data_IF_055862738628
#
_entry.id   IF_055862738628
#
_cell.length_a   1.000
_cell.length_b   1.000
_cell.length_c   1.000
_cell.angle_alpha   90.00
_cell.angle_beta   90.00
_cell.angle_gamma   90.00
#
_symmetry.space_group_name_H-M   'P 1'
#
loop_
_entity.id
_entity.type
_entity.pdbx_description
1 polymer ?
#
# COMPACT_ATOMS: atom_id res chain seq x y z
N UNK A 1 -4.17 -7.56 9.68
CA UNK A 1 -4.07 -8.56 11.11
C UNK A 1 -2.93 -7.76 12.04
N UNK A 2 -2.77 -7.89 12.73
CA UNK A 2 -1.97 -7.65 13.47
C UNK A 2 -0.44 -8.45 13.49
N UNK A 3 0.80 -8.14 13.08
CA UNK A 3 1.91 -8.74 12.51
C UNK A 3 1.91 -10.11 13.36
N UNK A 4 2.46 -11.13 13.36
CA UNK A 4 3.04 -11.99 14.24
C UNK A 4 4.30 -11.52 14.81
N UNK A 5 4.52 -12.03 16.08
CA UNK A 5 5.64 -11.38 17.27
C UNK A 5 7.17 -11.72 16.52
N UNK A 6 7.52 -12.73 15.29
CA UNK A 6 8.67 -12.85 14.87
C UNK A 6 8.68 -12.05 14.25
N UNK A 7 7.55 -11.17 12.98
CA UNK A 7 7.68 -10.13 12.00
C UNK A 7 8.21 -9.07 12.68
N UNK A 8 7.37 -9.18 13.84
CA UNK A 8 7.58 -7.35 14.54
C UNK A 8 8.81 -7.41 15.22
N UNK A 9 9.36 -8.63 15.73
CA UNK A 9 10.99 -8.55 16.72
C UNK A 9 12.15 -8.39 15.23
N UNK A 10 11.52 -8.92 13.99
CA UNK A 10 12.81 -9.10 13.06
C UNK A 10 12.55 -7.21 12.22
N UNK A 11 11.57 -6.94 12.23
CA UNK A 11 11.19 -5.59 11.83
C UNK A 11 11.93 -4.23 12.66
N UNK A 12 11.35 -4.54 13.97
CA UNK A 12 12.73 -3.54 15.33
C UNK A 12 14.14 -4.19 15.10
N UNK A 13 14.47 -5.22 14.68
CA UNK A 13 15.94 -5.34 14.59
C UNK A 13 16.38 -4.66 13.50
N UNK A 14 16.22 -5.12 12.69
CA UNK A 14 16.49 -4.26 11.13
C UNK A 14 16.52 -2.91 11.58
N UNK A 15 15.52 -1.75 12.08
CA UNK A 15 15.12 -0.71 12.19
C UNK A 15 16.30 -0.18 13.35
N UNK A 16 16.59 -0.98 13.99
CA UNK A 16 17.84 -0.91 15.40
C UNK A 16 19.12 -0.79 14.25
N UNK A 17 19.17 -1.50 13.36
CA UNK A 17 20.24 -1.46 12.56
C UNK A 17 20.52 -0.62 11.86
N UNK A 18 19.53 -0.21 11.37
CA UNK A 18 20.17 1.46 10.50
C UNK A 18 20.42 2.38 10.99
N UNK A 19 19.46 2.49 12.45
CA UNK A 19 20.47 3.29 13.36
C UNK A 19 21.56 3.14 14.47
N UNK A 20 22.26 2.15 14.04
CA UNK A 20 23.20 1.99 14.93
C UNK A 20 24.72 2.91 14.66
N UNK A 21 24.60 3.81 13.31
CA UNK A 21 25.69 4.67 13.05
C UNK A 21 25.72 5.69 14.06
N UNK A 22 24.30 6.41 14.39
CA UNK A 22 23.57 7.40 15.03
C UNK A 22 23.66 7.02 16.66
N UNK A 23 23.91 6.30 17.35
CA UNK A 23 23.86 5.86 18.50
C UNK A 23 22.75 6.52 19.00
N UNK A 24 21.53 6.05 18.45
CA UNK A 24 20.10 6.01 19.59
C UNK A 24 20.55 6.30 21.40
N UNK A 25 19.53 7.44 22.03
CA UNK A 25 19.39 7.37 23.32
C UNK A 25 18.72 6.23 23.99
N UNK A 26 18.92 5.67 24.98
CA UNK A 26 17.89 4.91 25.60
C UNK A 26 16.28 5.50 25.57
N UNK A 27 15.65 6.79 25.76
CA UNK A 27 15.00 7.31 25.40
C UNK A 27 14.08 7.01 24.00
N UNK A 28 15.43 7.21 22.77
CA UNK A 28 15.14 6.80 21.25
C UNK A 28 14.67 5.58 21.02
N UNK A 29 15.42 4.36 21.49
CA UNK A 29 15.08 3.11 21.74
C UNK A 29 13.43 2.43 22.53
N UNK A 30 13.81 3.53 23.42
CA UNK A 30 12.13 2.94 23.76
C UNK A 30 10.89 3.64 22.97
N UNK A 31 11.17 4.72 22.33
CA UNK A 31 10.44 5.42 21.67
C UNK A 31 10.33 4.23 20.17
N UNK A 32 10.90 3.65 19.44
CA UNK A 32 11.41 3.23 18.34
C UNK A 32 10.04 1.83 18.78
N UNK A 33 10.70 1.34 19.93
CA UNK A 33 10.36 0.00 20.57
C UNK A 33 8.00 0.56 20.40
N UNK A 34 7.89 1.14 20.55
CA UNK A 34 6.63 1.74 21.08
C UNK A 34 5.80 2.27 19.63
N UNK A 35 6.80 3.02 18.78
CA UNK A 35 6.08 2.91 17.42
C UNK A 35 5.96 1.64 16.75
N UNK A 36 7.17 1.28 16.81
CA UNK A 36 7.08 -0.22 16.11
C UNK A 36 5.85 -1.61 16.51
N UNK A 37 5.41 -1.35 18.03
CA UNK A 37 4.79 -2.41 18.54
C UNK A 37 2.95 -1.37 17.84
N UNK A 38 3.20 -0.41 17.68
CA UNK A 38 1.79 0.44 17.02
C UNK A 38 1.50 0.05 15.74
N UNK A 39 2.63 0.24 15.08
CA UNK A 39 2.83 -0.54 13.58
C UNK A 39 2.59 -1.74 13.50
N UNK A 40 3.12 -2.56 14.41
CA UNK A 40 2.67 -3.74 13.67
C UNK A 40 1.40 -4.44 14.25
N UNK A 41 0.98 -3.54 15.45
CA UNK A 41 -0.98 -3.75 15.72
C UNK A 41 -1.43 -3.66 14.59
N UNK A 42 -1.47 -2.66 13.79
CA UNK A 42 -1.23 -2.37 12.49
C UNK A 42 -1.01 -3.05 11.25
N UNK A 43 -0.13 -4.48 11.25
CA UNK A 43 -0.42 -5.14 10.00
C UNK A 43 1.10 -4.21 9.40
N UNK A 44 1.82 -3.43 10.15
CA UNK A 44 2.65 -2.78 9.51
C UNK A 44 4.13 -2.71 9.79
N UNK A 45 4.94 -3.33 9.26
CA UNK A 45 6.41 -3.87 9.51
C UNK A 45 6.92 -2.48 8.91
N UNK A 46 7.68 -1.53 9.74
CA UNK A 46 7.94 -0.57 9.37
C UNK A 46 9.49 -0.64 8.83
N UNK A 47 10.11 -1.54 9.11
CA UNK A 47 11.64 -1.63 8.47
C UNK A 47 11.44 -1.91 7.23
N UNK A 48 10.34 -2.04 6.27
CA UNK A 48 9.90 -2.57 5.34
C UNK A 48 9.47 -1.08 4.55
N UNK A 49 9.25 -0.19 4.86
CA UNK A 49 8.97 1.29 4.01
C UNK A 49 9.89 1.82 3.77
N UNK A 50 9.68 2.24 2.83
CA UNK A 50 10.31 3.58 1.98
C UNK A 50 11.54 4.12 2.82
N UNK A 51 12.57 4.54 2.00
CA UNK A 51 13.35 5.87 3.01
C UNK A 51 13.06 6.81 3.50
N UNK A 52 11.55 7.22 2.91
CA UNK A 52 11.10 8.48 3.64
C UNK A 52 10.67 8.08 4.83
N UNK A 53 10.04 7.12 4.73
CA UNK A 53 9.45 7.16 6.12
C UNK A 53 10.04 6.44 7.21
N UNK A 54 11.48 5.76 6.75
CA UNK A 54 12.34 5.55 7.75
C UNK A 54 13.18 6.94 7.88
N UNK A 55 13.17 7.58 7.31
CA UNK A 55 13.84 9.09 7.63
C UNK A 55 12.82 9.76 8.68
N UNK A 56 11.76 9.79 8.23
CA UNK A 56 10.70 10.62 9.15
C UNK A 56 10.81 9.81 10.84
N UNK A 57 10.69 8.97 10.74
CA UNK A 57 10.79 7.88 12.09
C UNK A 57 12.60 8.34 12.94
N UNK A 58 13.29 8.46 11.95
CA UNK A 58 14.74 8.50 12.56
C UNK A 58 14.94 9.95 13.03
N UNK A 59 14.28 10.78 12.31
CA UNK A 59 14.67 12.81 12.40
C UNK A 59 13.39 12.87 14.07
N UNK A 60 12.22 11.94 14.26
CA UNK A 60 11.35 12.24 15.19
C UNK A 60 12.49 11.26 16.38
N UNK A 61 12.84 10.36 16.41
CA UNK A 61 13.76 10.01 17.34
C UNK A 61 14.40 10.44 18.14
N UNK A 62 15.26 11.56 17.30
CA UNK A 62 16.16 12.35 17.41
C UNK A 62 16.04 13.67 18.39
N UNK A 63 14.79 14.01 18.20
CA UNK A 63 13.47 15.29 19.42
C UNK A 63 13.98 15.27 20.43
N UNK A 64 14.12 16.11 21.09
CA UNK A 64 13.83 15.98 22.81
C UNK A 64 11.96 16.55 22.56
N UNK A 65 11.61 15.63 23.67
CA UNK A 65 10.27 16.22 23.62
C UNK A 65 10.08 16.48 25.56
N UNK A 66 9.13 17.57 25.98
CA UNK A 66 8.58 17.65 26.98
C UNK A 66 8.62 16.50 27.60
N UNK A 67 8.78 16.32 29.13
CA UNK A 67 8.27 15.18 30.00
C UNK A 67 6.47 15.12 30.04
N UNK A 68 5.93 15.90 29.65
CA UNK A 68 4.36 15.79 29.73
C UNK A 68 3.63 15.49 28.43
N UNK A 69 4.48 15.14 27.38
CA UNK A 69 4.38 14.72 26.07
C UNK A 69 4.70 13.34 26.07
N UNK A 70 5.48 12.79 26.43
CA UNK A 70 6.15 11.06 26.46
C UNK A 70 4.97 10.19 25.99
N UNK A 71 3.88 10.12 26.67
CA UNK A 71 2.82 9.21 26.51
C UNK A 71 2.72 9.31 25.05
N UNK A 72 2.25 10.53 24.44
CA UNK A 72 1.60 10.42 23.40
C UNK A 72 2.62 10.90 21.42
N UNK A 73 3.93 10.85 22.18
CA UNK A 73 4.85 10.92 20.57
C UNK A 73 4.83 10.31 20.21
N UNK A 74 5.04 8.35 20.96
CA UNK A 74 4.83 7.69 19.86
C UNK A 74 4.06 7.00 19.38
N UNK A 75 2.35 7.73 19.44
CA UNK A 75 1.37 8.02 18.64
C UNK A 75 1.21 9.20 17.64
N UNK A 76 2.06 10.58 17.67
CA UNK A 76 2.39 11.21 16.81
C UNK A 76 3.16 10.64 16.25
N UNK A 77 4.57 10.38 16.14
CA UNK A 77 5.40 10.03 15.07
C UNK A 77 4.91 8.52 14.57
N UNK A 78 3.98 7.89 14.79
CA UNK A 78 3.44 6.80 13.99
C UNK A 78 2.12 7.46 13.09
N UNK A 79 1.52 8.39 13.44
CA UNK A 79 0.39 9.18 12.64
C UNK A 79 1.28 10.22 11.23
N UNK A 80 2.86 10.34 12.03
CA UNK A 80 3.15 11.05 10.77
C UNK A 80 4.03 9.63 9.92
N UNK A 81 3.84 8.48 10.38
CA UNK A 81 4.45 7.50 9.06
C UNK A 81 3.42 7.45 8.43
N UNK A 82 1.81 7.45 8.83
CA UNK A 82 0.61 6.84 7.90
C UNK A 82 0.39 8.14 7.20
N UNK A 83 0.62 8.87 7.63
CA UNK A 83 0.51 10.60 6.82
C UNK A 83 1.20 10.29 5.29
N UNK A 84 2.77 9.81 5.94
CA UNK A 84 3.77 9.63 4.74
C UNK A 84 3.29 8.86 3.81
N UNK A 85 2.82 7.36 4.67
CA UNK A 85 2.47 6.05 3.30
C UNK A 85 1.41 6.54 2.56
N UNK A 86 0.19 7.52 3.27
CA UNK A 86 -1.05 7.87 2.25
C UNK A 86 -0.62 8.79 1.06
N UNK A 87 0.38 9.87 1.49
CA UNK A 87 0.66 10.78 0.74
C UNK A 87 1.56 10.01 -0.71
N UNK A 88 2.09 8.53 -0.58
CA UNK A 88 3.06 7.90 -1.25
C UNK A 88 1.98 6.94 -1.83
N UNK A 89 1.08 6.76 -1.34
CA UNK A 89 -0.52 5.93 -1.47
C UNK A 89 -0.96 6.75 -3.08
N UNK A 90 -1.08 8.01 -2.60
CA UNK A 90 -1.97 8.86 -2.88
C UNK A 90 -1.15 9.33 -4.82
N UNK A 91 0.08 9.44 -4.50
CA UNK A 91 0.96 9.62 -5.79
C UNK A 91 1.15 8.37 -6.63
N UNK A 92 1.48 7.08 -6.04
CA UNK A 92 1.34 5.97 -6.96
C UNK A 92 -0.27 5.59 -7.32
N UNK A 93 -1.82 5.98 -6.53
CA UNK A 93 -2.95 6.62 -7.23
C UNK A 93 -3.04 7.26 -8.49
N UNK A 94 -1.99 8.41 -8.61
CA UNK A 94 -2.23 9.68 -9.59
C UNK A 94 -1.15 9.00 -10.56
N UNK A 95 0.07 8.37 -10.68
CA UNK A 95 0.51 7.81 -11.44
C UNK A 95 -0.09 7.00 -12.24
N UNK A 96 -1.04 5.81 -11.37
CA UNK A 96 -1.37 4.67 -12.02
C UNK A 96 -3.05 5.08 -12.61
N UNK A 97 -3.32 6.21 -11.83
CA UNK A 97 -4.25 7.09 -12.89
C UNK A 97 -3.85 7.46 -14.22
N UNK A 98 -2.72 7.68 -14.32
CA UNK A 98 -2.28 8.57 -16.01
C UNK A 98 -2.06 7.49 -16.59
N UNK A 99 -2.07 6.10 -15.91
CA UNK A 99 -1.22 4.87 -17.09
C UNK A 99 -2.81 4.17 -17.20
N UNK A 100 -3.97 4.88 -16.94
CA UNK A 100 -5.29 4.17 -16.83
C UNK A 100 -6.68 4.37 -16.41
N UNK A 101 -7.17 2.88 -15.83
CA UNK A 101 -8.30 2.92 -14.94
C UNK A 101 -7.48 2.92 -13.47
N UNK A 102 -7.78 3.45 -12.49
CA UNK A 102 -7.00 3.26 -11.10
C UNK A 102 -8.80 2.35 -10.38
N UNK A 103 -8.66 1.43 -9.54
CA UNK A 103 -9.56 0.96 -8.98
C UNK A 103 -9.13 0.33 -7.37
N UNK A 104 -9.87 0.48 -5.94
CA UNK A 104 -9.44 -0.19 -5.20
C UNK A 104 -10.31 -1.36 -4.96
N UNK A 105 -11.22 -1.95 -5.94
CA UNK A 105 -11.78 -3.30 -6.39
C UNK A 105 -10.66 -4.25 -6.57
N UNK A 106 -11.23 -5.88 -6.27
CA UNK A 106 -10.23 -6.26 -6.65
C UNK A 106 -10.82 -7.32 -8.24
N UNK A 107 -9.44 -7.57 -8.43
CA UNK A 107 -9.93 -7.68 -10.30
C UNK A 107 -11.34 -8.52 -10.32
N UNK A 108 -12.29 -9.50 -9.24
CA UNK A 108 -12.75 -10.10 -9.44
C UNK A 108 -14.27 -9.33 -9.63
N UNK A 109 -14.08 -8.21 -9.03
CA UNK A 109 -15.60 -7.34 -8.88
C UNK A 109 -15.33 -5.74 -10.02
N UNK A 110 -14.27 -6.43 -10.98
CA UNK A 110 -14.53 -5.26 -11.96
C UNK A 110 -14.35 -5.94 -13.55
N UNK A 111 -14.15 -5.27 -14.67
CA UNK A 111 -14.53 -5.73 -15.78
C UNK A 111 -13.41 -6.67 -16.49
N UNK A 112 -13.89 -7.73 -17.02
CA UNK A 112 -13.04 -8.70 -17.61
C UNK A 112 -11.93 -7.93 -18.36
N UNK A 113 -11.96 -6.89 -18.78
CA UNK A 113 -11.01 -6.62 -20.00
C UNK A 113 -10.04 -5.57 -18.85
N UNK A 114 -10.10 -5.15 -17.49
CA UNK A 114 -9.46 -4.57 -17.01
C UNK A 114 -8.34 -4.74 -16.42
N UNK A 115 -6.85 -3.95 -16.32
CA UNK A 115 -5.58 -4.27 -15.99
C UNK A 115 -5.47 -5.03 -14.50
N UNK A 116 -4.87 -5.43 -14.60
CA UNK A 116 -4.24 -6.23 -12.80
C UNK A 116 -3.60 -4.38 -12.84
N UNK A 117 -3.59 -4.05 -11.45
CA UNK A 117 -3.04 -3.21 -10.54
C UNK A 117 -2.10 -3.77 -9.63
N UNK A 118 -1.65 -3.37 -8.78
CA UNK A 118 -0.47 -3.62 -8.38
C UNK A 118 -0.87 -4.14 -6.87
N UNK A 119 -2.25 -4.28 -6.18
CA UNK A 119 -2.68 -4.98 -5.42
C UNK A 119 -3.55 -6.00 -5.26
N UNK A 120 -3.99 -6.45 -6.82
CA UNK A 120 -4.27 -7.45 -7.67
C UNK A 120 -3.06 -8.51 -7.52
N UNK A 121 -1.96 -7.41 -7.81
CA UNK A 121 -0.22 -8.71 -8.37
C UNK A 121 -0.16 -9.05 -6.90
N UNK A 122 -0.35 -7.96 -6.02
CA UNK A 122 0.32 -8.82 -4.70
C UNK A 122 -0.42 -9.71 -3.76
N UNK A 123 -2.27 -9.64 -4.46
CA UNK A 123 -3.20 -10.47 -4.11
C UNK A 123 -2.87 -12.47 -4.69
N UNK A 124 -2.51 -12.42 -6.28
CA UNK A 124 -2.83 -13.12 -7.03
C UNK A 124 -0.91 -13.40 -7.19
N UNK A 125 0.04 -12.80 -6.99
CA UNK A 125 1.28 -13.25 -7.18
C UNK A 125 1.47 -14.99 -5.92
N UNK A 126 2.40 -15.96 -6.58
CA UNK A 126 2.77 -16.58 -5.74
C UNK A 126 3.66 -16.10 -4.07
N UNK A 127 3.57 -16.13 -2.99
CA UNK A 127 4.34 -16.42 -1.37
C UNK A 127 5.31 -16.75 -1.29
N UNK A 128 6.51 -16.21 -0.86
CA UNK A 128 7.94 -16.57 -0.28
C UNK A 128 7.45 -18.23 0.21
N UNK A 129 8.58 -18.69 -0.16
CA UNK A 129 7.83 -20.14 0.76
C UNK A 129 9.61 -20.79 0.12
N UNK A 130 10.21 -21.20 1.48
CA UNK A 130 11.41 -22.27 1.32
C UNK A 130 12.78 -21.35 0.92
N UNK A 131 13.14 -21.65 -0.01
CA UNK A 131 14.27 -20.77 -1.21
C UNK A 131 13.89 -19.88 -1.49
N UNK A 132 12.55 -19.75 -1.82
CA UNK A 132 12.00 -18.78 -2.85
C UNK A 132 11.41 -17.89 -2.31
N UNK A 133 12.23 -16.05 -3.01
CA UNK A 133 11.58 -15.07 -2.34
C UNK A 133 11.12 -14.46 -3.43
N UNK A 134 9.63 -13.52 -3.26
CA UNK A 134 8.61 -13.36 -4.10
C UNK A 134 8.60 -11.92 -3.32
N UNK A 135 9.06 -11.19 -4.08
CA UNK A 135 8.98 -9.33 -3.93
C UNK A 135 7.95 -8.91 -4.52
N UNK A 136 7.84 -7.61 -3.68
CA UNK A 136 6.47 -6.82 -4.46
C UNK A 136 6.71 -6.55 -5.61
N UNK A 137 5.60 -6.04 -6.39
CA UNK A 137 5.57 -5.51 -7.57
C UNK A 137 6.62 -3.90 -7.67
N UNK A 138 7.78 -4.33 -8.30
CA UNK A 138 8.39 -2.97 -8.90
C UNK A 138 7.27 -1.75 -10.17
N UNK A 139 7.91 -0.93 -10.18
CA UNK A 139 7.41 0.27 -10.90
C UNK A 139 8.37 0.61 -11.36
N UNK A 140 8.27 0.07 -12.38
CA UNK A 140 9.76 0.34 -13.60
C UNK A 140 9.92 2.12 -14.05
N UNK A 141 8.61 3.12 -13.78
CA UNK A 141 8.61 4.31 -13.73
C UNK A 141 8.96 5.40 -12.81
N UNK A 142 9.16 4.72 -11.53
CA UNK A 142 9.77 5.35 -10.49
C UNK A 142 10.35 5.12 -9.46
N UNK A 143 11.10 5.47 -8.26
CA UNK A 143 12.25 5.15 -7.23
C UNK A 143 11.41 4.05 -6.67
N UNK A 144 10.74 3.49 -6.89
CA UNK A 144 10.13 2.08 -5.66
C UNK A 144 11.25 0.92 -6.36
N UNK A 145 11.99 1.06 -7.30
CA UNK A 145 13.20 0.43 -7.79
C UNK A 145 14.31 0.63 -6.24
N UNK A 146 14.22 1.50 -5.12
CA UNK A 146 14.91 1.43 -4.14
C UNK A 146 14.74 0.41 -3.24
N UNK A 147 13.60 0.27 -3.23
CA UNK A 147 12.74 -0.48 -1.79
C UNK A 147 13.00 -1.89 -2.42
N UNK A 148 13.03 -2.42 -3.92
CA UNK A 148 13.19 -3.44 -4.30
C UNK A 148 14.42 -3.57 -4.13
N UNK A 149 15.41 -2.52 -4.72
CA UNK A 149 16.66 -3.17 -3.92
C UNK A 149 17.10 -3.80 -2.96
N UNK A 150 17.07 -3.48 -1.66
CA UNK A 150 17.03 -3.88 -0.46
C UNK A 150 16.24 -4.75 -0.23
N UNK A 151 15.17 -5.49 -0.86
CA UNK A 151 14.72 -6.80 -1.04
C UNK A 151 15.66 -7.73 -1.82
N UNK A 152 16.00 -7.24 -2.89
CA UNK A 152 16.82 -8.22 -3.84
C UNK A 152 18.57 -8.40 -3.06
N UNK A 153 19.15 -7.29 -2.19
CA UNK A 153 19.95 -7.48 -1.49
C UNK A 153 19.99 -8.01 -0.23
N UNK A 154 18.59 -7.89 0.66
CA UNK A 154 18.55 -9.06 1.45
C UNK A 154 18.35 -10.36 1.79
N UNK A 155 17.60 -10.83 0.14
CA UNK A 155 17.68 -12.05 -0.35
C UNK A 155 18.89 -12.66 -0.95
N UNK A 156 19.47 -11.59 -1.25
CA UNK A 156 21.15 -12.61 -2.08
C UNK A 156 22.12 -12.38 -0.78
N UNK A 157 22.08 -11.53 0.09
CA UNK A 157 22.97 -12.39 1.72
C UNK A 157 22.35 -13.67 2.41
N UNK A 158 20.97 -13.69 1.92
CA UNK A 158 20.47 -15.19 2.70
C UNK A 158 21.15 -15.94 1.98
N UNK A 159 21.94 -17.11 2.85
CA UNK A 159 21.94 -18.78 2.10
C UNK A 159 21.05 -19.39 1.67
N UNK A 160 20.26 -19.45 2.46
CA UNK A 160 18.93 -20.28 2.55
C UNK A 160 18.28 -19.87 1.41
N UNK A 161 18.31 -18.78 0.87
CA UNK A 161 17.44 -18.33 -0.63
C UNK A 161 18.10 -18.46 -1.63
N UNK A 162 17.40 -19.16 -2.54
CA UNK A 162 18.38 -19.52 -3.89
C UNK A 162 17.69 -18.79 -4.98
N UNK A 163 16.31 -18.76 -4.71
CA UNK A 163 15.16 -18.10 -6.22
C UNK A 163 15.01 -16.92 -5.43
N UNK A 164 14.87 -16.30 -6.33
CA UNK A 164 14.08 -14.82 -6.83
C UNK A 164 13.11 -14.50 -7.70
N UNK A 165 12.34 -13.88 -7.22
CA UNK A 165 10.66 -13.48 -8.27
C UNK A 165 10.31 -12.29 -7.80
N UNK A 166 10.21 -11.35 -9.19
CA UNK A 166 9.88 -9.93 -8.88
C UNK A 166 8.91 -9.86 -10.24
N UNK A 167 7.88 -9.31 -9.77
CA UNK A 167 6.64 -8.70 -10.78
C UNK A 167 7.36 -7.39 -11.39
N UNK A 168 7.32 -7.08 -12.72
CA UNK A 168 7.71 -5.76 -12.71
C UNK A 168 6.46 -4.80 -13.84
N UNK A 169 6.26 -3.57 -13.44
CA UNK A 169 4.80 -3.18 -14.73
C UNK A 169 5.18 -1.80 -14.32
N UNK A 170 3.91 -0.84 -14.05
CA UNK A 170 2.70 -1.40 -14.06
C UNK A 170 1.99 -1.59 -15.37
N UNK A 171 1.03 -1.91 -15.49
CA UNK A 171 0.65 -2.19 -16.65
C UNK A 171 0.75 -3.03 -17.76
N UNK A 172 1.80 -2.83 -18.31
CA UNK A 172 2.32 -4.37 -19.08
C UNK A 172 3.41 -4.85 -18.04
N UNK A 173 2.89 -5.77 -17.42
CA UNK A 173 3.67 -6.34 -16.26
C UNK A 173 3.98 -7.98 -16.86
N UNK A 174 5.11 -7.82 -16.17
CA UNK A 174 6.12 -8.66 -16.82
C UNK A 174 6.94 -9.26 -15.42
N UNK A 175 7.50 -10.42 -15.80
CA UNK A 175 8.07 -11.67 -14.72
C UNK A 175 9.66 -11.27 -14.83
N UNK A 176 10.37 -11.10 -13.39
CA UNK A 176 11.83 -11.45 -13.30
C UNK A 176 12.38 -12.52 -12.51
N UNK A 177 13.09 -13.67 -13.37
CA UNK A 177 13.24 -14.63 -12.16
C UNK A 177 14.70 -14.86 -11.76
N UNK A 178 15.58 -14.72 -10.89
CA UNK A 178 16.97 -15.07 -11.03
C UNK A 178 17.12 -15.90 -9.96
N UNK A 179 17.97 -17.03 -10.48
CA UNK A 179 18.76 -17.87 -9.70
C UNK A 179 20.14 -17.64 -9.34
N UNK A 180 20.54 -17.95 -7.87
CA UNK A 180 21.61 -17.53 -7.11
C UNK A 180 22.59 -18.70 -8.04
N UNK A 181 23.75 -19.10 -7.98
CA UNK A 181 24.89 -19.76 -8.74
C UNK A 181 24.86 -20.70 -7.82
N UNK A 182 25.09 -22.18 -8.01
CA UNK A 182 24.98 -23.45 -7.02
C UNK A 182 26.12 -23.07 -6.76
N UNK A 183 27.85 -22.98 -7.38
CA UNK A 183 29.32 -22.83 -6.94
C UNK A 183 30.05 -21.26 -7.31
N UNK A 184 30.82 -21.71 -7.00
CA UNK A 184 31.51 -20.38 -6.94
C UNK A 184 32.00 -19.66 -8.42
N UNK A 185 31.71 -20.79 -9.16
CA UNK A 185 32.77 -20.72 -10.65
C UNK A 185 31.09 -20.46 -11.81
N UNK A 186 29.82 -20.80 -11.43
CA UNK A 186 28.57 -20.34 -11.62
C UNK A 186 28.06 -18.84 -12.03
N UNK A 187 27.22 -18.64 -12.75
CA UNK A 187 26.78 -17.85 -13.40
C UNK A 187 25.30 -17.65 -12.74
N UNK A 188 24.87 -16.56 -12.26
CA UNK A 188 23.03 -16.37 -11.94
C UNK A 188 22.27 -16.01 -13.08
N UNK A 189 21.68 -16.90 -12.96
CA UNK A 189 20.96 -17.17 -14.18
C UNK A 189 19.24 -16.30 -14.06
N UNK A 190 19.51 -15.42 -15.08
CA UNK A 190 18.06 -14.75 -15.33
C UNK A 190 17.60 -14.89 -16.34
N UNK A 191 16.04 -15.05 -15.99
CA UNK A 191 14.75 -15.13 -16.97
C UNK A 191 14.16 -13.91 -16.77
N UNK A 192 13.75 -13.27 -18.06
CA UNK A 192 12.89 -12.50 -17.91
C UNK A 192 12.11 -12.82 -19.00
N UNK A 193 10.77 -12.36 -18.63
CA UNK A 193 9.55 -13.20 -19.05
C UNK A 193 8.81 -12.24 -19.76
N UNK A 194 7.90 -12.28 -20.60
CA UNK A 194 7.13 -11.45 -21.86
C UNK A 194 6.08 -11.64 -21.73
N UNK A 195 4.78 -11.55 -21.63
CA UNK A 195 3.02 -11.87 -21.74
C UNK A 195 3.15 -12.19 -23.36
N UNK A 196 3.47 -10.95 -24.28
CA UNK A 196 3.87 -11.04 -25.66
C UNK A 196 4.06 -12.16 -26.46
N UNK A 197 5.55 -12.42 -25.31
CA UNK A 197 6.72 -13.42 -26.17
C UNK A 197 8.11 -13.45 -25.94
N UNK A 198 9.23 -14.03 -25.85
CA UNK A 198 10.51 -13.43 -25.53
C UNK A 198 11.27 -12.31 -26.03
N UNK A 199 10.48 -11.61 -27.49
CA UNK A 199 11.43 -10.90 -27.83
C UNK A 199 10.43 -9.66 -26.96
N UNK A 200 9.82 -9.60 -26.36
CA UNK A 200 9.40 -8.15 -25.50
C UNK A 200 10.42 -7.67 -24.73
N UNK A 201 10.53 -9.14 -23.77
CA UNK A 201 11.04 -9.12 -22.20
C UNK A 201 12.38 -8.12 -22.40
N UNK A 202 13.34 -8.13 -23.68
CA UNK A 202 14.51 -7.68 -23.30
C UNK A 202 13.89 -5.92 -23.44
N UNK A 203 12.58 -5.44 -23.44
CA UNK A 203 12.45 -4.07 -23.31
C UNK A 203 12.57 -3.37 -21.26
N UNK A 204 13.06 -5.03 -20.72
CA UNK A 204 13.17 -4.90 -19.46
C UNK A 204 14.24 -4.96 -18.67
N UNK A 205 15.39 -5.73 -19.76
CA UNK A 205 17.02 -5.86 -19.91
C UNK A 205 17.31 -5.45 -19.18
N UNK A 206 17.63 -3.85 -19.32
CA UNK A 206 18.67 -2.69 -19.04
C UNK A 206 17.90 -2.40 -17.51
N UNK A 207 16.72 -2.21 -17.72
CA UNK A 207 16.38 -1.90 -16.20
C UNK A 207 16.77 -2.92 -15.53
N UNK A 208 16.97 -3.92 -15.96
CA UNK A 208 16.86 -5.66 -14.39
C UNK A 208 18.95 -5.40 -14.59
N UNK A 209 19.42 -5.11 -15.15
CA UNK A 209 20.74 -4.92 -15.26
C UNK A 209 21.05 -3.82 -14.13
N UNK A 210 20.95 -2.79 -14.74
CA UNK A 210 20.77 -1.69 -13.73
C UNK A 210 20.12 -2.05 -12.08
N UNK A 211 19.31 -2.42 -11.75
CA UNK A 211 18.67 -3.03 -10.63
C UNK A 211 19.84 -4.17 -10.05
N UNK A 212 20.72 -4.96 -10.56
CA UNK A 212 21.62 -6.08 -10.02
C UNK A 212 22.85 -5.50 -10.07
N UNK A 213 23.30 -4.51 -10.57
CA UNK A 213 24.17 -3.82 -10.82
C UNK A 213 24.33 -2.86 -9.53
N UNK A 214 23.45 -2.15 -8.76
CA UNK A 214 23.31 -1.56 -7.35
C UNK A 214 23.58 -2.82 -6.39
N UNK A 215 22.69 -3.86 -6.53
CA UNK A 215 23.33 -4.95 -5.57
C UNK A 215 24.39 -5.74 -5.49
N UNK A 216 25.36 -5.93 -6.22
CA UNK A 216 26.79 -5.69 -6.67
C UNK A 216 26.87 -7.11 -7.61
N UNK A 217 26.10 -7.18 -8.43
CA UNK A 217 26.13 -8.38 -9.61
C UNK A 217 25.91 -7.26 -10.96
N UNK A 218 27.21 -7.91 -11.51
CA UNK A 218 27.50 -7.25 -12.71
C UNK A 218 27.25 -8.23 -14.24
N UNK A 219 26.67 -7.72 -15.13
CA UNK A 219 26.31 -8.16 -16.54
C UNK A 219 26.99 -9.63 -16.39
N UNK A 220 28.39 -10.05 -16.79
CA UNK A 220 29.33 -10.61 -16.68
C UNK A 220 29.13 -11.76 -15.88
N UNK A 221 28.64 -11.77 -14.73
CA UNK A 221 28.40 -12.70 -13.52
C UNK A 221 26.74 -13.17 -13.99
N UNK A 222 25.99 -12.72 -15.19
CA UNK A 222 24.52 -13.68 -15.02
C UNK A 222 25.04 -14.40 -16.87
N UNK A 223 23.84 -15.10 -16.79
CA UNK A 223 23.48 -16.02 -17.93
C UNK A 223 21.91 -15.33 -18.36
N UNK A 224 21.77 -14.78 -19.20
CA UNK A 224 20.31 -14.21 -19.45
C UNK A 224 19.51 -15.21 -20.50
N UNK A 225 18.21 -15.10 -19.91
CA UNK A 225 17.36 -15.98 -20.64
C UNK A 225 16.18 -15.46 -21.23
N UNK A 226 15.06 -14.85 -22.36
CA UNK A 226 14.02 -14.45 -22.44
C UNK A 226 13.36 -15.15 -22.85
N UNK A 227 11.88 -15.38 -22.39
CA UNK A 227 10.86 -16.33 -22.36
C UNK A 227 9.77 -15.52 -22.43
N UNK A 228 8.85 -16.22 -23.02
CA UNK A 228 7.31 -16.05 -23.48
C UNK A 228 6.44 -17.87 -23.08
N UNK A 229 4.94 -17.32 -22.86
CA UNK A 229 4.02 -18.34 -22.87
C UNK A 229 4.07 -18.99 -23.80
N UNK A 230 3.50 -20.24 -23.98
CA UNK A 230 3.10 -20.87 -25.18
C UNK A 230 1.77 -20.17 -26.01
N UNK A 231 0.80 -19.70 -25.47
CA UNK A 231 -0.14 -19.38 -26.28
C UNK A 231 -0.20 -17.86 -25.67
N UNK A 232 0.45 -16.86 -26.28
CA UNK A 232 0.91 -15.16 -26.05
C UNK A 232 -0.27 -14.80 -26.36
N UNK A 233 -1.12 -13.57 -26.20
CA UNK A 233 -2.37 -12.85 -25.96
C UNK A 233 -1.51 -11.43 -26.00
N UNK A 234 -1.61 -10.89 -26.97
CA UNK A 234 -1.05 -9.54 -27.40
C UNK A 234 -2.04 -7.90 -26.94
N UNK A 235 -3.03 -8.58 -26.36
CA UNK A 235 -3.67 -7.47 -25.44
C UNK A 235 -3.68 -6.63 -23.74
N UNK A 236 -3.52 -6.00 -23.78
CA UNK A 236 -2.66 -5.11 -22.73
C UNK A 236 -2.96 -5.55 -21.42
N UNK A 237 -4.29 -5.99 -21.06
CA UNK A 237 -5.36 -5.83 -20.38
C UNK A 237 -4.79 -7.31 -19.27
N UNK A 238 -4.37 -8.55 -19.88
CA UNK A 238 -4.19 -9.79 -19.50
C UNK A 238 -2.94 -10.34 -19.08
N UNK A 239 -2.14 -8.99 -19.11
CA UNK A 239 -0.74 -9.02 -18.66
C UNK A 239 0.10 -9.70 -17.52
N UNK A 240 -0.95 -9.17 -16.75
CA UNK A 240 -0.90 -9.53 -14.95
C UNK A 240 -1.22 -10.69 -14.67
N UNK A 241 -2.19 -11.67 -15.77
CA UNK A 241 -2.50 -12.73 -15.61
C UNK A 241 -1.56 -13.70 -15.61
N UNK A 242 -0.97 -13.67 -16.88
CA UNK A 242 -0.17 -14.48 -17.65
C UNK A 242 1.03 -14.17 -16.43
N UNK A 243 1.53 -12.98 -16.06
CA UNK A 243 2.70 -12.78 -14.89
C UNK A 243 2.53 -13.48 -13.96
N UNK A 244 1.03 -13.86 -13.30
CA UNK A 244 0.93 -14.15 -12.12
C UNK A 244 1.15 -15.81 -12.32
N UNK A 245 0.46 -16.02 -13.40
CA UNK A 245 0.32 -17.71 -13.37
C UNK A 245 1.55 -17.97 -14.13
N UNK A 246 2.70 -17.61 -14.75
CA UNK A 246 3.53 -18.01 -14.86
C UNK A 246 4.67 -18.03 -13.30
N UNK A 247 4.49 -16.66 -12.59
CA UNK A 247 5.08 -17.40 -11.46
C UNK A 247 4.84 -18.50 -10.48
N UNK A 248 3.76 -18.53 -10.33
CA UNK A 248 3.66 -19.73 -9.97
C UNK A 248 3.46 -21.02 -11.00
N UNK A 249 3.42 -20.71 -12.03
CA UNK A 249 4.63 -22.11 -12.81
C UNK A 249 6.06 -21.88 -12.30
N UNK A 250 6.87 -21.24 -12.21
CA UNK A 250 7.94 -21.10 -11.82
C UNK A 250 8.63 -21.32 -10.25
N UNK A 251 8.15 -20.84 -9.65
CA UNK A 251 7.93 -21.22 -8.31
C UNK A 251 7.58 -22.83 -7.68
N UNK A 252 6.72 -23.76 -9.13
CA UNK A 252 6.91 -24.92 -8.55
C UNK A 252 8.02 -25.70 -9.55
N UNK A 253 8.08 -25.38 -10.34
CA UNK A 253 9.87 -25.51 -11.21
C UNK A 253 10.85 -25.48 -10.26
N UNK A 254 11.23 -24.12 -9.23
CA UNK A 254 12.26 -24.27 -8.01
C UNK A 254 11.54 -24.83 -6.78
N UNK A 255 10.60 -26.08 -6.71
CA UNK A 255 10.20 -26.91 -5.59
C UNK A 255 9.31 -26.38 -4.68
N UNK A 256 8.59 -25.60 -4.90
CA UNK A 256 7.75 -24.68 -3.86
C UNK A 256 6.69 -25.88 -3.91
N UNK A 257 6.07 -26.33 -2.62
CA UNK A 257 4.92 -26.89 -2.52
C UNK A 257 3.33 -26.47 -2.38
N UNK A 258 3.46 -24.79 -2.11
CA UNK A 258 2.19 -24.12 -2.26
C UNK A 258 1.98 -23.12 -3.71
N UNK A 259 1.64 -23.52 -4.68
CA UNK A 259 1.10 -22.96 -6.01
C UNK A 259 -0.41 -23.03 -6.04
N UNK A 260 -0.61 -22.72 -7.21
CA UNK A 260 -1.85 -22.07 -7.76
C UNK A 260 -1.60 -23.01 -9.13
N UNK A 261 -2.72 -24.55 -8.78
CA UNK A 261 -2.29 -25.36 -9.97
C UNK A 261 -3.53 -24.79 -11.34
N UNK A 262 -4.49 -24.40 -10.70
CA UNK A 262 -5.21 -23.72 -11.41
C UNK A 262 -4.94 -22.76 -12.85
N UNK A 263 -4.41 -21.73 -12.21
CA UNK A 263 -4.02 -20.93 -12.91
C UNK A 263 -2.47 -21.29 -14.04
N UNK A 264 -1.42 -22.14 -13.64
CA UNK A 264 -0.83 -23.00 -13.68
C UNK A 264 -1.37 -23.90 -15.06
N UNK A 265 -2.60 -24.70 -15.39
CA UNK A 265 -3.19 -25.17 -15.91
C UNK A 265 -4.20 -24.36 -16.90
N UNK A 266 -4.49 -23.09 -16.53
CA UNK A 266 -5.00 -22.30 -17.91
C UNK A 266 -4.39 -21.41 -18.81
N UNK A 267 -3.00 -21.26 -17.81
CA UNK A 267 -1.90 -20.80 -18.84
C UNK A 267 -1.21 -21.65 -19.97
N UNK A 268 -0.84 -23.07 -19.46
CA UNK A 268 -0.29 -24.10 -20.37
C UNK A 268 -1.50 -24.18 -21.57
N UNK A 269 -2.62 -24.75 -21.08
CA UNK A 269 -3.38 -25.15 -22.48
C UNK A 269 -3.98 -24.49 -23.35
N UNK A 270 -4.33 -23.08 -22.82
CA UNK A 270 -5.42 -22.25 -23.60
C UNK A 270 -4.70 -20.74 -23.69
N UNK A 271 -3.61 -20.31 -22.71
CA UNK A 271 -3.34 -18.75 -22.30
C UNK A 271 -4.73 -18.10 -21.56
N UNK A 272 -4.59 -16.74 -22.44
CA UNK A 272 -6.20 -16.67 -22.05
C UNK A 272 -6.92 -16.53 -23.09
N UNK A 273 -7.21 -17.24 -24.45
CA UNK A 273 -7.80 -17.16 -25.06
C UNK A 273 -9.50 -17.55 -24.61
N UNK A 274 -10.64 -16.83 -25.09
CA UNK A 274 -11.84 -17.06 -24.65
C UNK A 274 -12.00 -15.95 -23.07
N UNK A 275 -10.68 -15.42 -22.55
CA UNK A 275 -10.30 -15.01 -21.24
C UNK A 275 -10.52 -15.90 -20.24
N UNK A 276 -10.06 -17.33 -20.70
CA UNK A 276 -9.91 -18.41 -19.53
C UNK A 276 -9.14 -17.98 -18.64
N UNK A 277 -7.81 -17.58 -18.84
CA UNK A 277 -6.62 -17.16 -17.83
C UNK A 277 -7.86 -16.61 -16.45
N UNK A 278 -7.94 -15.04 -17.58
CA UNK A 278 -9.04 -14.08 -16.62
C UNK A 278 -10.16 -15.04 -16.01
N UNK A 279 -10.48 -15.49 -16.31
CA UNK A 279 -12.48 -16.46 -15.69
C UNK A 279 -11.40 -16.79 -14.18
N UNK A 280 -10.17 -17.64 -14.43
CA UNK A 280 -9.25 -17.99 -13.31
C UNK A 280 -8.60 -17.41 -12.62
N UNK A 281 -7.94 -16.13 -12.89
CA UNK A 281 -7.65 -15.04 -12.15
C UNK A 281 -8.84 -14.68 -11.44
N UNK A 282 -9.83 -14.26 -11.52
CA UNK A 282 -11.04 -13.74 -11.12
C UNK A 282 -11.65 -15.06 -9.86
N UNK A 283 -11.28 -15.99 -10.03
CA UNK A 283 -12.30 -17.27 -9.45
C UNK A 283 -10.99 -17.29 -8.18
N UNK A 284 -9.92 -17.16 -8.12
CA UNK A 284 -8.60 -17.43 -7.28
C UNK A 284 -8.85 -16.23 -6.48
N UNK A 285 -8.44 -15.05 -7.07
CA UNK A 285 -8.47 -13.22 -6.43
C UNK A 285 -10.08 -13.55 -5.63
N UNK A 286 -11.16 -14.41 -6.03
CA UNK A 286 -12.42 -14.00 -4.83
C UNK A 286 -12.55 -15.23 -3.60
N UNK A 287 -11.69 -16.35 -3.99
CA UNK A 287 -11.33 -16.66 -3.16
C UNK A 287 -10.28 -16.37 -2.29
N UNK A 288 -9.25 -15.52 -2.40
CA UNK A 288 -8.40 -15.23 -1.58
C UNK A 288 -8.68 -13.82 -0.92
N UNK A 289 -9.53 -13.09 -1.27
CA UNK A 289 -9.94 -11.97 -0.45
C UNK A 289 -10.71 -12.77 0.47
N UNK A 290 -9.77 -12.77 2.07
CA UNK A 290 -10.38 -12.71 3.27
C UNK A 290 -11.27 -11.17 3.58
N UNK A 291 -12.14 -11.65 4.74
CA UNK A 291 -13.20 -10.88 5.14
C UNK A 291 -12.63 -9.57 5.06
N UNK A 292 -12.88 -8.41 4.89
CA UNK A 292 -12.72 -7.00 5.38
C UNK A 292 -12.84 -7.11 7.03
N UNK A 293 -11.40 -6.67 7.43
CA UNK A 293 -11.24 -6.18 8.78
C UNK A 293 -12.59 -5.54 9.22
N UNK A 294 -13.72 -5.88 10.08
CA UNK A 294 -14.53 -5.44 10.56
C UNK A 294 -14.63 -3.95 10.78
N UNK A 295 -13.58 -3.24 11.05
CA UNK A 295 -13.25 -1.74 11.40
C UNK A 295 -13.59 -1.09 10.16
N UNK A 296 -13.08 -1.21 9.16
CA UNK A 296 -12.60 -0.19 8.00
C UNK A 296 -14.16 -0.37 7.16
N UNK A 297 -14.75 -1.64 7.40
CA UNK A 297 -16.09 -1.49 6.74
C UNK A 297 -17.14 -0.83 7.57
N UNK A 298 -17.31 -0.59 8.83
CA UNK A 298 -18.14 0.09 9.78
C UNK A 298 -17.62 1.30 9.51
N UNK A 299 -16.77 1.51 9.46
CA UNK A 299 -16.41 2.92 9.11
C UNK A 299 -16.94 3.70 7.67
N UNK A 300 -16.94 2.92 7.17
CA UNK A 300 -17.39 3.26 5.87
C UNK A 300 -18.97 3.14 5.92
N UNK A 301 -19.16 2.18 6.45
CA UNK A 301 -20.56 2.26 6.36
C UNK A 301 -21.56 3.27 7.37
N UNK A 302 -20.43 3.54 8.28
CA UNK A 302 -21.04 4.51 9.34
C UNK A 302 -21.13 5.67 8.47
N UNK A 303 -19.95 6.23 7.34
CA UNK A 303 -20.40 7.27 6.69
C UNK A 303 -20.95 7.67 5.81
N UNK A 304 -21.23 6.11 4.59
CA UNK A 304 -22.61 6.04 4.02
C UNK A 304 -23.75 6.50 4.59
N UNK A 305 -23.97 5.66 5.72
CA UNK A 305 -25.45 5.75 6.83
C UNK A 305 -25.53 6.85 6.77
N UNK A 306 -24.46 7.52 7.19
CA UNK A 306 -24.91 9.43 7.90
C UNK A 306 -25.07 9.80 6.56
N UNK A 307 -23.90 9.68 5.27
CA UNK A 307 -24.90 10.52 4.02
C UNK A 307 -26.09 10.21 3.40
N UNK A 308 -26.51 9.14 3.74
CA UNK A 308 -28.21 8.63 3.13
C UNK A 308 -28.92 9.31 4.04
N UNK A 309 -28.66 10.04 5.19
CA UNK A 309 -29.65 10.44 6.21
C UNK A 309 -29.06 11.63 6.41
N UNK A 310 -28.72 12.21 5.51
CA UNK A 310 -28.42 14.05 5.11
C UNK A 310 -29.61 14.59 3.96
N UNK A 311 -29.97 15.78 3.98
CA UNK A 311 -31.05 16.08 2.96
C UNK A 311 -30.28 16.67 1.52
N UNK A 312 -30.67 16.65 0.57
CA UNK A 312 -30.33 16.87 -0.96
C UNK A 312 -28.77 18.43 -0.39
N UNK A 313 -29.56 19.06 -0.06
CA UNK A 313 -28.99 20.46 0.70
C UNK A 313 -27.59 20.12 1.51
N UNK A 314 -27.94 19.50 2.46
CA UNK A 314 -26.81 18.85 3.37
C UNK A 314 -25.57 18.32 2.37
N UNK A 315 -26.16 17.47 1.57
CA UNK A 315 -25.17 16.32 0.96
C UNK A 315 -24.44 17.18 0.15
N UNK A 316 -25.15 18.35 -0.64
CA UNK A 316 -24.49 19.47 -1.44
C UNK A 316 -23.24 19.54 -0.42
N UNK A 317 -23.56 20.49 1.09
CA UNK A 317 -22.40 21.19 1.18
C UNK A 317 -21.46 20.00 1.82
N UNK A 318 -21.80 18.60 2.32
CA UNK A 318 -20.83 18.07 2.78
C UNK A 318 -19.82 17.68 1.79
N UNK A 319 -20.55 17.32 0.59
CA UNK A 319 -19.31 16.99 -0.84
C UNK A 319 -18.87 18.20 -1.19
N UNK A 320 -18.92 20.13 -1.27
CA UNK A 320 -17.87 20.75 -1.27
C UNK A 320 -17.26 20.99 -0.28
N UNK A 321 -17.48 20.60 0.95
CA UNK A 321 -16.39 20.77 2.31
C UNK A 321 -15.59 19.62 2.15
N UNK A 322 -16.12 18.74 1.92
CA UNK A 322 -15.18 17.63 1.70
C UNK A 322 -14.17 17.82 0.28
N UNK A 323 -14.45 18.39 -0.42
CA UNK A 323 -14.00 18.72 -1.51
C UNK A 323 -12.82 19.85 -1.68
N UNK A 324 -12.99 20.68 -0.66
CA UNK A 324 -12.55 22.02 -0.76
C UNK A 324 -11.02 21.77 0.34
N UNK A 325 -10.93 20.14 0.98
CA UNK A 325 -10.19 20.17 1.66
C UNK A 325 -8.72 19.32 0.76
N UNK A 326 -7.77 19.21 0.62
CA UNK A 326 -6.95 18.23 0.29
C UNK A 326 -6.79 17.37 0.61
N UNK A 327 -7.17 16.03 0.43
CA UNK A 327 -7.09 14.59 1.27
C UNK A 327 -7.57 14.82 2.27
N UNK A 328 -8.89 14.57 2.28
CA UNK A 328 -9.97 14.89 3.90
C UNK A 328 -9.90 12.94 4.23
N UNK A 329 -9.29 13.01 5.13
CA UNK A 329 -8.69 11.91 6.07
C UNK A 329 -10.61 11.41 6.70
N UNK A 330 -10.48 9.95 7.06
CA UNK A 330 -12.13 9.38 7.36
C UNK A 330 -12.60 10.10 8.71
N UNK A 331 -11.25 10.73 9.29
CA UNK A 331 -11.72 10.83 11.20
C UNK A 331 -12.85 12.59 10.68
N UNK A 332 -11.96 13.03 9.44
CA UNK A 332 -12.35 14.59 9.11
C UNK A 332 -14.05 14.54 8.43
N UNK A 333 -13.97 13.55 7.26
CA UNK A 333 -15.27 13.02 7.20
C UNK A 333 -16.67 13.25 8.41
N UNK A 334 -15.79 12.11 9.41
CA UNK A 334 -16.93 11.97 10.27
C UNK A 334 -16.77 12.72 11.21
N UNK A 335 -16.02 13.79 11.67
CA UNK A 335 -16.58 15.25 12.04
C UNK A 335 -17.24 16.12 11.20
N UNK A 336 -16.70 16.51 10.16
CA UNK A 336 -17.69 17.30 9.25
C UNK A 336 -19.33 16.74 9.15
N UNK A 337 -19.58 15.52 9.07
CA UNK A 337 -20.88 14.42 8.98
C UNK A 337 -21.53 14.72 10.48
N UNK A 338 -20.29 14.32 11.41
CA UNK A 338 -21.11 14.99 13.12
C UNK A 338 -21.68 16.15 13.24
N UNK A 339 -20.89 17.29 12.70
CA UNK A 339 -21.12 18.87 12.99
C UNK A 339 -22.78 18.83 11.84
N UNK A 340 -22.61 18.23 10.86
CA UNK A 340 -23.78 18.58 10.01
C UNK A 340 -24.74 18.13 10.85
N UNK A 341 -25.08 16.78 11.54
CA UNK A 341 -26.17 16.50 12.24
C UNK A 341 -26.30 17.38 13.28
N UNK A 342 -25.24 17.94 14.39
CA UNK A 342 -25.44 18.51 15.40
C UNK A 342 -25.73 20.23 15.27
N UNK A 343 -26.02 20.37 13.97
CA UNK A 343 -26.38 21.72 13.69
C UNK A 343 -27.17 22.39 14.37
N UNK A 344 -28.66 21.54 14.22
CA UNK A 344 -29.52 22.62 15.35
C UNK A 344 -29.61 23.01 16.95
N UNK A 345 -28.87 21.46 17.50
CA UNK A 345 -28.10 21.85 18.54
C UNK A 345 -26.88 23.24 19.01
N UNK A 346 -26.09 23.35 17.99
CA UNK A 346 -25.25 24.47 17.79
C UNK A 346 -25.59 25.66 17.75
N UNK A 347 -26.64 25.66 16.66
CA UNK A 347 -27.91 26.88 16.54
C UNK A 347 -28.37 27.12 18.04
N UNK A 348 -28.67 26.24 18.40
CA UNK A 348 -29.50 26.65 19.76
C UNK A 348 -28.62 26.96 20.68
N UNK A 349 -27.67 26.41 21.17
CA UNK A 349 -26.18 26.65 22.00
C UNK A 349 -26.13 28.18 21.55
N UNK A 350 -25.97 28.61 20.54
CA UNK A 350 -25.49 30.00 20.04
C UNK A 350 -25.95 31.17 20.20
N UNK A 351 -27.62 30.28 19.80
CA UNK A 351 -28.86 31.46 20.39
C UNK A 351 -28.90 32.22 21.79
N UNK A 352 -28.84 30.79 22.68
CA UNK A 352 -28.99 30.79 23.79
C UNK A 352 -27.69 31.91 24.67
N UNK A 353 -26.41 31.37 23.90
CA UNK A 353 -25.50 32.28 24.74
C UNK A 353 -25.61 33.82 23.66
N UNK A 354 -26.54 34.21 22.35
CA UNK A 354 -26.64 35.44 22.13
C UNK A 354 -27.57 36.07 22.94
N UNK A 355 -28.47 35.42 23.64
CA UNK A 355 -29.26 36.06 24.59
C UNK A 355 -28.85 36.13 25.54
N UNK A 356 -27.81 35.57 26.19
CA UNK A 356 -26.79 35.63 27.37
C UNK A 356 -25.55 36.76 27.10
N UNK A 357 -25.41 36.95 26.33
CA UNK A 357 -24.63 37.84 26.35
C UNK A 357 -25.36 39.65 25.76
N UNK A 358 -26.79 39.63 25.23
CA UNK A 358 -27.37 40.83 25.53
C UNK A 358 -28.47 40.98 26.56
N UNK A 359 -28.24 40.04 27.72
CA UNK A 359 -28.40 40.58 28.54
C UNK A 359 -27.45 40.73 29.52
N UNK A 360 -26.15 41.58 29.23
CA UNK A 360 -24.59 41.61 29.81
C UNK A 360 -24.21 40.89 30.59
N UNK A 361 -24.47 39.10 30.44
CA UNK A 361 -23.72 38.24 31.28
C UNK A 361 -22.57 37.43 30.74
N UNK A 362 -21.41 37.06 31.17
CA UNK A 362 -20.42 36.55 31.21
C UNK A 362 -21.04 35.19 30.21
N UNK A 363 -19.93 35.19 28.62
CA UNK A 363 -20.36 33.60 28.22
C UNK A 363 -18.99 32.89 28.65
N UNK A 364 -19.46 31.40 29.00
CA UNK A 364 -18.75 30.31 29.16
C UNK A 364 -17.38 30.03 27.88
N UNK A 365 -16.28 29.45 27.57
CA UNK A 365 -15.85 29.03 26.58
C UNK A 365 -16.43 28.56 25.58
N UNK A 366 -17.57 27.55 26.12
CA UNK A 366 -18.83 26.38 25.93
C UNK A 366 -19.03 27.21 24.68
N UNK A 367 -19.82 28.75 25.25
CA UNK A 367 -20.80 29.05 24.56
C UNK A 367 -20.45 30.13 24.00
N UNK A 368 -19.41 30.44 24.13
CA UNK A 368 -18.79 31.30 23.19
C UNK A 368 -18.03 30.67 21.76
N UNK A 369 -17.85 29.12 21.77
CA UNK A 369 -17.23 27.81 20.81
C UNK A 369 -18.28 27.96 20.14
N UNK A 370 -19.82 27.52 20.59
CA UNK A 370 -20.74 27.22 19.95
C UNK A 370 -21.29 28.44 18.96
N UNK A 371 -21.27 29.69 19.76
CA UNK A 371 -21.16 31.46 18.94
C UNK A 371 -20.17 30.91 17.23
N UNK A 372 -18.92 30.60 17.52
CA UNK A 372 -17.97 30.60 16.25
C UNK A 372 -18.66 29.87 15.33
N UNK A 373 -19.27 28.48 15.54
CA UNK A 373 -19.22 26.94 15.37
C UNK A 373 -19.94 27.54 14.60
N UNK A 374 -21.38 28.32 15.00
CA UNK A 374 -22.74 28.99 14.38
C UNK A 374 -22.64 29.84 13.57
N UNK A 375 -21.27 30.88 13.59
CA UNK A 375 -20.94 31.60 12.62
C UNK A 375 -20.56 31.01 11.61
N UNK A 376 -19.75 29.98 11.58
CA UNK A 376 -18.79 29.07 10.15
C UNK A 376 -19.90 28.56 9.52
N UNK A 377 -21.21 27.59 10.38
CA UNK A 377 -22.24 27.39 9.51
C UNK A 377 -22.87 28.12 8.92
N UNK A 378 -23.06 29.54 9.13
CA UNK A 378 -23.87 30.22 8.33
C UNK A 378 -22.92 30.98 7.37
N UNK A 379 -21.58 30.86 7.35
CA UNK A 379 -20.70 31.34 6.48
C UNK A 379 -20.65 30.05 5.08
N UNK A 380 -21.15 28.78 5.91
CA UNK A 380 -21.21 27.45 4.65
C UNK A 380 -22.32 27.53 4.10
N UNK A 381 -23.38 28.56 4.61
CA UNK A 381 -24.58 28.46 3.61
C UNK A 381 -25.82 27.70 4.67
N UNK A 382 -25.73 27.01 5.62
CA UNK A 382 -26.11 26.51 6.93
C UNK A 382 -27.36 27.76 7.62
N UNK A 383 -28.39 27.41 7.00
CA UNK A 383 -29.45 28.09 8.17
C UNK A 383 -30.08 27.36 9.34
N UNK A 384 -30.48 28.34 10.03
CA UNK A 384 -31.44 27.91 11.43
C UNK A 384 -32.56 27.19 11.12
N UNK A 385 -32.94 26.33 11.09
CA UNK A 385 -33.99 25.74 11.27
C UNK A 385 -35.39 25.92 12.30
#
# INVERSE_FOLDING_TARGET
MPLSQKIQNQSLNTLMSNYSSKKLTHEGIERLKAVNAMAAFNDVALSMQSPKVITIIGDQLEKTFPESSRPNVATLIYSMVIEQMDREADENKRKHQAQGHFSLQYIHQRTLRDQLQDHDMNLLMPKSQGNIEVLAPVNRFDRSTEVVQEGIATALKNKDINHIVIPIGPGHWRGIYLTKPVDVNSKYQLELFDPYGPIGADTIKKTTLNLLQKCGINENQITIKTTGPTHPQQDGYACGDFTCAYSHKKIKEFGATVYNQNLITALEHQGNKEDSLRHTSHKVSQTLQAPRPIIQQKQEEITQSIESKLTSQEQKIFTTTISAQINPSIAYKQEIASLIKNRHSIFTQANAAIKKEEAAQPLSDEELAAKLQAEEFRNAGFKPR
#
